data_IF_811951880601
#
_entry.id   IF_811951880601
#
_cell.length_a   1.000
_cell.length_b   1.000
_cell.length_c   1.000
_cell.angle_alpha   90.00
_cell.angle_beta   90.00
_cell.angle_gamma   90.00
#
_symmetry.space_group_name_H-M   'P 1'
#
loop_
_entity.id
_entity.type
_entity.pdbx_description
1 polymer ?
#
# COMPACT_ATOMS: atom_id res chain seq x y z
N UNK A 1 31.24 -3.94 16.66
CA UNK A 1 31.54 -2.76 16.03
C UNK A 1 32.69 -2.86 14.89
N UNK A 2 32.47 -2.10 13.58
CA UNK A 2 33.48 -2.59 13.11
C UNK A 2 34.40 -1.33 13.92
N UNK A 3 35.60 -1.21 13.66
CA UNK A 3 36.76 -0.26 14.02
C UNK A 3 36.20 1.07 12.89
N UNK A 4 35.75 0.76 11.75
CA UNK A 4 35.48 2.27 11.52
C UNK A 4 33.95 3.22 11.83
N UNK A 5 33.37 2.06 12.68
CA UNK A 5 32.37 2.75 13.66
C UNK A 5 32.71 3.16 14.52
N UNK A 6 34.04 2.59 15.32
CA UNK A 6 34.06 3.22 16.58
C UNK A 6 35.05 4.54 16.38
N UNK A 7 35.66 4.57 15.13
CA UNK A 7 36.64 5.87 14.27
C UNK A 7 35.43 6.99 14.12
N UNK A 8 34.24 6.78 13.94
CA UNK A 8 33.22 7.51 13.43
C UNK A 8 32.68 8.74 14.46
N UNK A 9 32.61 7.19 15.85
CA UNK A 9 31.80 7.56 16.74
C UNK A 9 33.28 8.52 17.80
N UNK A 10 33.83 8.22 17.64
CA UNK A 10 35.20 8.89 18.21
C UNK A 10 35.52 10.35 17.41
N UNK A 11 34.95 10.41 16.76
CA UNK A 11 35.17 11.75 15.47
C UNK A 11 33.96 12.81 15.79
N UNK A 12 33.39 12.42 16.24
CA UNK A 12 32.19 12.95 16.85
C UNK A 12 30.99 13.06 15.94
N UNK A 13 31.26 12.53 14.97
CA UNK A 13 29.99 12.91 13.78
C UNK A 13 28.65 11.54 14.37
N UNK A 14 27.63 12.53 14.67
CA UNK A 14 26.45 11.71 14.51
C UNK A 14 25.92 11.10 13.21
N UNK A 15 25.86 10.00 13.50
CA UNK A 15 25.00 8.99 12.47
C UNK A 15 24.59 8.01 13.22
N UNK A 16 23.49 6.93 12.45
CA UNK A 16 21.89 5.79 12.83
C UNK A 16 22.53 4.81 12.09
N UNK A 17 22.50 4.00 12.50
CA UNK A 17 22.70 2.92 12.02
C UNK A 17 22.16 2.42 10.21
N UNK A 18 21.09 3.29 10.08
CA UNK A 18 20.75 3.50 8.72
C UNK A 18 21.67 4.19 7.51
N UNK A 19 22.75 5.44 8.44
CA UNK A 19 23.28 6.12 7.51
C UNK A 19 24.81 6.06 7.74
N UNK A 20 25.22 4.83 8.55
CA UNK A 20 26.42 4.57 9.03
C UNK A 20 27.41 4.70 7.87
N UNK A 21 27.11 3.70 6.37
CA UNK A 21 27.86 3.47 5.88
C UNK A 21 27.87 4.48 4.74
N UNK A 22 26.73 5.41 4.65
CA UNK A 22 27.09 6.57 3.63
C UNK A 22 27.58 8.26 4.20
N UNK A 23 28.00 7.98 6.07
CA UNK A 23 28.03 8.79 6.80
C UNK A 23 29.82 8.77 6.67
N UNK A 24 30.23 7.13 6.47
CA UNK A 24 31.77 6.50 6.38
C UNK A 24 32.14 7.29 5.23
N UNK A 25 31.67 7.13 4.34
CA UNK A 25 31.97 7.18 3.01
C UNK A 25 31.60 9.41 2.94
N UNK A 26 30.83 9.68 3.28
CA UNK A 26 31.28 10.81 3.09
C UNK A 26 32.19 11.45 3.93
N UNK A 27 32.29 11.13 4.99
CA UNK A 27 33.41 11.77 6.03
C UNK A 27 35.22 11.24 5.24
N UNK A 28 35.20 9.99 4.45
CA UNK A 28 36.42 9.52 4.09
C UNK A 28 36.43 10.55 2.54
N UNK A 29 35.64 11.03 1.98
CA UNK A 29 36.08 11.67 1.16
C UNK A 29 36.12 13.57 1.60
N UNK A 30 35.55 13.81 2.62
CA UNK A 30 36.31 14.76 3.47
C UNK A 30 37.11 14.66 3.67
N UNK A 31 37.92 14.16 3.52
CA UNK A 31 39.49 13.70 4.28
C UNK A 31 39.53 13.37 5.99
N UNK A 32 38.77 13.11 6.27
CA UNK A 32 38.52 12.56 7.76
C UNK A 32 39.91 11.69 7.92
N UNK A 33 41.07 12.22 8.83
CA UNK A 33 42.33 11.41 9.03
C UNK A 33 41.74 10.35 10.01
N UNK A 34 41.30 10.61 11.07
CA UNK A 34 40.76 9.66 11.91
C UNK A 34 40.28 7.88 11.69
N UNK A 35 39.21 8.46 10.69
CA UNK A 35 38.73 7.41 9.69
C UNK A 35 39.64 6.95 8.45
N UNK A 36 40.35 7.61 7.81
CA UNK A 36 41.11 7.43 6.73
C UNK A 36 42.42 6.54 7.18
N UNK A 37 42.52 6.51 8.90
CA UNK A 37 43.35 5.40 9.45
C UNK A 37 42.85 3.47 9.49
N UNK A 38 41.52 3.34 9.72
CA UNK A 38 41.27 2.35 9.41
C UNK A 38 40.99 1.46 7.84
N UNK A 39 41.17 2.60 6.79
CA UNK A 39 41.06 1.68 5.54
C UNK A 39 42.80 1.84 4.65
N UNK A 40 42.82 0.84 3.74
CA UNK A 40 43.36 1.07 3.17
C UNK A 40 43.47 2.23 1.90
N UNK A 41 44.59 2.79 1.55
CA UNK A 41 44.87 3.70 0.53
C UNK A 41 44.01 3.25 -1.41
N UNK A 42 44.07 2.33 -1.53
CA UNK A 42 43.14 1.26 -2.40
C UNK A 42 41.71 1.61 -2.19
N UNK A 43 41.14 1.34 -0.73
CA UNK A 43 40.28 1.54 -0.21
C UNK A 43 39.24 3.16 -0.54
N UNK A 44 40.36 3.91 -0.30
CA UNK A 44 39.82 5.25 -0.02
C UNK A 44 39.24 6.02 -0.87
N UNK A 45 40.67 5.45 -2.72
CA UNK A 45 40.13 5.55 -4.02
C UNK A 45 39.16 5.22 -4.22
N UNK A 46 38.43 3.44 -4.33
CA UNK A 46 37.66 3.12 -4.71
C UNK A 46 36.50 3.96 -3.85
N UNK A 47 36.34 4.27 -2.75
CA UNK A 47 35.47 5.11 -2.64
C UNK A 47 35.39 6.47 -2.60
N UNK A 48 36.32 6.91 -3.04
CA UNK A 48 36.41 8.59 -3.43
C UNK A 48 35.59 8.29 -5.11
N UNK A 49 36.31 7.34 -6.07
CA UNK A 49 35.53 6.92 -7.30
C UNK A 49 34.14 7.04 -7.27
N UNK A 50 33.67 6.09 -6.55
CA UNK A 50 32.31 6.07 -6.10
C UNK A 50 31.50 7.03 -5.60
N UNK A 51 31.82 7.78 -4.97
CA UNK A 51 31.58 9.09 -4.58
C UNK A 51 31.55 10.30 -5.76
N UNK A 52 32.35 10.25 -6.62
CA UNK A 52 32.34 11.02 -7.54
C UNK A 52 31.26 10.59 -8.56
N UNK A 53 30.41 9.33 -8.69
CA UNK A 53 30.21 8.75 -9.69
C UNK A 53 28.83 8.74 -9.23
N UNK A 54 28.59 9.28 -7.78
CA UNK A 54 27.24 9.10 -7.28
C UNK A 54 26.70 11.25 -6.95
N UNK A 55 27.40 11.83 -7.83
CA UNK A 55 27.09 13.08 -7.77
C UNK A 55 26.52 13.61 -9.11
N UNK A 56 25.48 14.06 -8.53
CA UNK A 56 24.50 14.34 -9.79
C UNK A 56 24.11 15.86 -9.78
N UNK A 57 24.19 16.80 -10.39
CA UNK A 57 24.44 18.45 -10.91
C UNK A 57 25.18 18.99 -9.37
N UNK A 58 26.17 18.51 -9.24
CA UNK A 58 26.66 18.85 -7.99
C UNK A 58 25.99 18.40 -7.02
N UNK A 59 25.51 17.51 -6.75
CA UNK A 59 24.73 17.33 -5.52
C UNK A 59 25.25 15.42 -5.39
N UNK A 60 26.08 15.59 -4.25
CA UNK A 60 26.84 14.39 -3.52
C UNK A 60 25.25 13.36 -3.31
N UNK A 61 24.95 12.44 -3.93
CA UNK A 61 24.03 11.66 -3.52
C UNK A 61 23.72 10.81 -2.51
N UNK A 62 25.00 10.85 -1.74
CA UNK A 62 25.37 9.82 -0.57
C UNK A 62 25.27 10.38 0.30
N UNK A 63 25.03 11.44 0.72
CA UNK A 63 25.40 12.20 1.72
C UNK A 63 23.88 12.34 2.16
N UNK A 64 23.58 12.45 3.55
CA UNK A 64 22.11 12.89 4.41
C UNK A 64 21.56 14.23 4.42
N UNK A 65 20.60 15.08 3.80
CA UNK A 65 20.55 16.18 3.37
C UNK A 65 20.29 16.85 4.98
N UNK A 66 21.08 18.02 5.28
CA UNK A 66 20.89 18.88 6.66
C UNK A 66 19.98 19.41 6.56
N UNK A 67 19.31 20.00 7.61
CA UNK A 67 17.98 21.14 7.53
C UNK A 67 18.90 22.70 7.81
N UNK A 68 19.04 23.21 6.62
CA UNK A 68 20.01 24.25 6.57
C UNK A 68 19.70 24.78 4.54
N UNK A 69 19.98 26.04 4.31
CA UNK A 69 19.60 26.35 2.88
C UNK A 69 20.95 26.10 2.41
N UNK A 70 21.21 25.01 1.99
CA UNK A 70 22.08 24.21 1.43
C UNK A 70 21.46 23.49 0.06
N UNK A 71 22.26 23.26 -1.16
CA UNK A 71 21.54 22.42 -2.07
C UNK A 71 20.85 21.49 -2.00
N UNK A 72 21.86 20.60 -0.69
CA UNK A 72 21.20 19.53 -0.77
C UNK A 72 19.55 19.31 -0.03
N UNK A 73 19.37 20.36 0.69
CA UNK A 73 17.45 20.41 0.51
C UNK A 73 16.99 20.60 -0.64
N UNK A 74 16.75 21.19 -2.01
CA UNK A 74 16.31 21.05 -3.06
C UNK A 74 16.02 19.66 -3.43
N UNK A 75 16.31 18.62 -3.40
CA UNK A 75 16.13 16.81 -4.28
C UNK A 75 14.97 16.29 -2.76
N UNK A 76 14.99 16.80 -1.44
CA UNK A 76 13.96 16.66 -0.56
C UNK A 76 12.63 17.53 -1.30
N UNK A 77 13.10 18.55 -1.26
CA UNK A 77 11.46 19.50 -1.56
C UNK A 77 11.11 19.55 -2.70
N UNK A 78 12.13 18.66 -3.98
CA UNK A 78 11.10 18.58 -5.20
C UNK A 78 10.53 17.12 -4.92
N UNK A 79 10.96 16.54 -4.52
CA UNK A 79 10.56 15.15 -3.93
C UNK A 79 8.89 14.81 -3.62
N UNK A 80 9.02 16.03 -2.50
CA UNK A 80 7.47 16.70 -1.73
C UNK A 80 6.58 16.92 -2.50
N UNK A 81 7.15 17.90 -3.08
CA UNK A 81 6.25 18.82 -4.09
C UNK A 81 5.58 17.87 -5.46
N UNK A 82 6.81 16.97 -6.18
CA UNK A 82 6.57 15.96 -7.27
C UNK A 82 5.24 15.20 -6.45
N UNK A 83 5.47 14.44 -5.16
CA UNK A 83 4.76 13.87 -4.96
C UNK A 83 3.43 14.12 -4.70
N UNK A 84 3.37 15.57 -3.83
CA UNK A 84 2.11 16.32 -4.02
C UNK A 84 1.17 16.25 -5.24
N UNK A 85 1.80 16.75 -6.54
CA UNK A 85 1.60 16.47 -7.42
C UNK A 85 1.13 15.50 -8.32
N UNK A 86 1.60 14.42 -8.05
CA UNK A 86 0.90 13.01 -8.40
C UNK A 86 -0.11 12.69 -8.05
N UNK A 87 0.24 12.57 -6.07
CA UNK A 87 -1.09 12.26 -6.02
C UNK A 87 -2.38 12.96 -5.98
N UNK A 88 -2.48 14.84 -6.61
CA UNK A 88 -3.55 15.77 -6.80
C UNK A 88 -3.88 14.79 -7.98
N UNK A 89 -3.26 14.51 -9.02
CA UNK A 89 -3.27 14.38 -10.31
C UNK A 89 -3.99 13.34 -10.33
N UNK A 90 -3.47 11.67 -9.36
CA UNK A 90 -3.71 10.20 -9.56
C UNK A 90 -5.32 10.68 -8.84
N UNK A 91 -5.62 11.54 -7.57
CA UNK A 91 -7.16 11.92 -7.32
C UNK A 91 -8.15 12.57 -8.49
N UNK A 92 -7.58 13.11 -9.01
CA UNK A 92 -8.60 13.77 -10.17
C UNK A 92 -8.76 12.95 -11.73
N UNK A 93 -7.08 11.62 -11.30
CA UNK A 93 -7.78 10.51 -12.41
C UNK A 93 -8.74 9.76 -12.01
N UNK A 94 -9.05 9.18 -10.32
CA UNK A 94 -9.87 8.24 -10.32
C UNK A 94 -11.66 8.41 -10.05
N UNK A 95 -11.75 9.78 -9.72
CA UNK A 95 -12.70 10.99 -10.38
C UNK A 95 -13.70 10.13 -8.91
N UNK A 96 -12.98 9.52 -8.02
CA UNK A 96 -13.83 9.01 -6.33
C UNK A 96 -14.06 10.22 -5.42
N UNK A 97 -15.51 10.40 -5.29
CA UNK A 97 -15.81 11.42 -4.58
C UNK A 97 -14.98 11.09 -2.95
N UNK A 98 -13.78 11.19 -2.31
CA UNK A 98 -13.26 10.85 -1.12
C UNK A 98 -13.84 11.51 -0.36
N UNK A 99 -14.37 10.49 0.93
CA UNK A 99 -14.44 11.07 1.92
C UNK A 99 -13.30 12.09 2.60
N UNK A 100 -13.80 13.13 3.69
CA UNK A 100 -12.76 14.03 4.61
C UNK A 100 -11.48 13.02 4.99
N UNK A 101 -11.93 12.40 5.78
CA UNK A 101 -10.88 11.58 6.23
C UNK A 101 -10.16 11.12 5.09
N UNK A 102 -10.45 10.51 4.35
CA UNK A 102 -9.71 9.85 3.40
C UNK A 102 -8.62 10.44 2.59
N UNK A 103 -9.17 12.00 2.32
CA UNK A 103 -8.45 13.12 1.92
C UNK A 103 -7.49 13.42 2.48
N UNK A 104 -7.46 13.66 4.22
CA UNK A 104 -6.72 13.98 5.25
C UNK A 104 -5.37 12.63 5.29
N UNK A 105 -5.69 11.93 5.35
CA UNK A 105 -4.70 10.71 5.01
C UNK A 105 -3.88 10.57 4.27
N UNK A 106 -4.48 10.95 2.80
CA UNK A 106 -3.94 11.22 1.46
C UNK A 106 -2.46 12.36 1.54
N UNK A 107 -3.13 13.36 2.27
CA UNK A 107 -1.99 14.54 2.54
C UNK A 107 -1.23 14.17 3.78
N UNK A 108 -1.66 13.59 4.44
CA UNK A 108 -0.87 13.25 5.73
C UNK A 108 0.47 12.25 4.96
N UNK A 109 0.43 11.38 4.40
CA UNK A 109 1.05 10.90 3.33
C UNK A 109 2.45 11.39 2.95
N UNK A 110 2.68 12.67 2.30
CA UNK A 110 4.04 13.28 1.80
C UNK A 110 4.27 14.00 2.84
N UNK A 111 3.48 14.14 3.89
CA UNK A 111 3.86 14.98 5.23
C UNK A 111 5.16 14.07 5.87
N UNK A 112 4.44 12.71 6.01
CA UNK A 112 5.32 11.74 6.44
C UNK A 112 6.31 11.94 5.85
N UNK A 113 5.88 11.15 4.15
CA UNK A 113 7.68 11.06 4.14
C UNK A 113 8.22 12.31 3.86
N UNK A 114 8.15 13.35 3.75
CA UNK A 114 9.89 14.78 4.52
C UNK A 114 10.09 14.26 5.64
N UNK A 115 9.79 13.80 6.37
CA UNK A 115 10.98 13.07 7.93
C UNK A 115 11.46 12.67 7.13
N UNK A 116 11.17 11.07 6.35
CA UNK A 116 11.98 10.13 5.75
C UNK A 116 13.53 10.60 5.11
N UNK A 117 13.05 12.07 3.95
CA UNK A 117 13.65 12.06 2.95
C UNK A 117 15.25 12.94 4.18
N UNK A 118 14.77 13.16 5.28
CA UNK A 118 16.05 13.95 5.83
C UNK A 118 16.43 13.03 6.68
N UNK A 119 16.09 11.33 6.21
CA UNK A 119 17.00 10.58 7.40
C UNK A 119 17.66 9.67 6.61
N UNK A 120 16.98 9.50 5.57
CA UNK A 120 18.10 8.85 4.46
C UNK A 120 19.05 9.65 3.73
N UNK A 121 19.84 9.19 3.01
CA UNK A 121 20.65 9.57 1.76
C UNK A 121 19.60 10.44 0.60
N UNK A 122 20.35 11.42 -0.02
CA UNK A 122 19.84 12.43 -1.08
C UNK A 122 19.24 11.59 -2.19
N UNK A 123 20.13 10.58 -2.34
CA UNK A 123 19.70 9.12 -3.72
C UNK A 123 18.53 8.74 -3.50
N UNK A 124 17.58 8.77 -1.99
CA UNK A 124 16.35 8.20 -2.11
C UNK A 124 15.50 9.70 -2.39
N UNK A 125 15.96 10.70 -2.14
CA UNK A 125 14.73 11.78 -2.54
C UNK A 125 15.27 11.64 -4.18
N UNK A 126 16.20 11.73 -4.97
CA UNK A 126 15.95 11.43 -6.43
C UNK A 126 15.34 10.35 -6.93
N UNK A 127 15.30 9.11 -6.24
CA UNK A 127 14.49 8.28 -6.56
C UNK A 127 13.24 8.72 -7.06
N UNK A 128 12.94 9.32 -5.82
CA UNK A 128 10.94 9.34 -5.66
C UNK A 128 10.94 10.57 -6.55
N UNK A 129 11.34 11.45 -6.67
CA UNK A 129 11.18 12.58 -8.14
C UNK A 129 11.16 11.75 -9.27
N UNK A 130 11.72 11.04 -9.64
CA UNK A 130 12.16 10.21 -11.30
C UNK A 130 10.60 9.22 -10.70
N UNK A 131 10.56 8.36 -9.73
CA UNK A 131 9.36 7.40 -9.77
C UNK A 131 8.36 8.50 -9.55
N UNK A 132 7.76 9.42 -9.15
CA UNK A 132 6.54 10.37 -9.24
C UNK A 132 6.59 11.36 -10.46
N UNK A 133 7.33 10.98 -11.64
CA UNK A 133 7.25 11.75 -12.71
C UNK A 133 6.60 10.60 -13.75
N UNK A 134 7.29 9.37 -13.61
CA UNK A 134 6.94 8.29 -14.34
C UNK A 134 5.67 8.27 -13.76
N UNK A 135 5.18 7.83 -12.60
CA UNK A 135 4.00 7.53 -12.41
C UNK A 135 2.70 8.86 -12.82
N UNK A 136 2.91 9.99 -12.43
CA UNK A 136 2.39 10.65 -13.16
C UNK A 136 2.27 10.72 -14.69
N UNK A 137 3.10 10.73 -15.60
CA UNK A 137 3.02 10.78 -17.20
C UNK A 137 1.91 9.09 -17.24
N UNK A 138 2.84 7.65 -16.80
CA UNK A 138 2.35 6.64 -16.79
C UNK A 138 0.69 6.76 -16.39
N UNK A 139 0.08 7.56 -15.22
CA UNK A 139 -1.36 7.90 -15.13
C UNK A 139 -2.15 9.07 -16.20
N UNK A 140 -1.63 9.27 -17.18
CA UNK A 140 -1.66 10.30 -17.43
C UNK A 140 -2.26 9.82 -19.15
N UNK A 141 -1.21 8.68 -19.48
CA UNK A 141 -1.06 7.92 -21.16
C UNK A 141 -2.55 6.97 -20.69
N UNK A 142 -2.85 6.58 -19.44
CA UNK A 142 -3.53 5.88 -19.16
C UNK A 142 -4.57 6.33 -19.14
N UNK A 143 -5.27 7.27 -18.77
CA UNK A 143 -6.39 8.06 -18.83
C UNK A 143 -6.56 7.72 -20.16
N UNK A 144 -5.59 8.84 -20.96
CA UNK A 144 -5.75 8.83 -23.00
C UNK A 144 -6.61 7.31 -23.14
N UNK A 145 -6.03 6.29 -22.58
CA UNK A 145 -6.12 4.94 -23.17
C UNK A 145 -7.53 4.73 -22.65
N UNK A 146 -7.52 4.51 -21.48
CA UNK A 146 -9.13 4.25 -20.77
C UNK A 146 -9.80 5.50 -20.25
N UNK A 147 -10.66 5.42 -20.70
CA UNK A 147 -11.95 6.73 -20.27
C UNK A 147 -12.36 6.55 -19.33
N UNK A 148 -12.40 6.85 -18.05
CA UNK A 148 -12.94 6.14 -16.60
C UNK A 148 -14.29 6.46 -16.69
N UNK A 149 -14.81 7.47 -17.34
CA UNK A 149 -16.25 7.32 -17.35
C UNK A 149 -17.06 6.81 -18.38
N UNK A 150 -16.29 6.42 -19.77
CA UNK A 150 -16.50 5.19 -20.19
C UNK A 150 -16.81 3.81 -19.27
N UNK A 151 -15.67 3.65 -18.90
CA UNK A 151 -15.54 2.29 -18.22
C UNK A 151 -16.54 2.53 -16.99
N UNK A 152 -16.90 3.20 -16.27
CA UNK A 152 -17.77 3.57 -15.13
C UNK A 152 -19.20 3.18 -15.52
N UNK A 153 -19.02 3.89 -16.64
CA UNK A 153 -20.66 3.72 -17.86
C UNK A 153 -20.94 2.01 -18.04
N UNK A 154 -20.09 1.30 -18.28
CA UNK A 154 -20.00 0.11 -18.86
C UNK A 154 -20.34 -1.02 -17.78
N UNK A 155 -19.57 -0.87 -16.95
CA UNK A 155 -19.35 -1.68 -15.32
C UNK A 155 -20.80 -1.35 -15.17
N UNK A 156 -21.44 0.29 -14.59
CA UNK A 156 -22.68 0.04 -14.49
C UNK A 156 -24.08 -0.26 -15.39
N UNK A 157 -23.50 -0.44 -16.47
CA UNK A 157 -24.61 -1.50 -17.77
C UNK A 157 -24.20 -2.44 -17.58
N UNK A 158 -23.10 -3.31 -17.09
CA UNK A 158 -23.42 -4.59 -16.84
C UNK A 158 -23.79 -4.75 -15.33
N UNK A 159 -23.33 -4.08 -14.67
CA UNK A 159 -24.05 -4.61 -13.20
C UNK A 159 -25.50 -4.44 -13.35
N UNK A 160 -26.42 -3.66 -14.19
CA UNK A 160 -27.97 -3.79 -14.47
C UNK A 160 -28.19 -4.68 -15.37
N UNK A 161 -27.30 -5.09 -16.02
CA UNK A 161 -27.66 -6.04 -16.97
C UNK A 161 -27.64 -7.51 -16.04
N UNK A 162 -26.67 -7.61 -15.58
CA UNK A 162 -26.61 -9.19 -14.40
C UNK A 162 -27.58 -8.92 -13.36
N UNK A 163 -28.05 -7.70 -13.16
CA UNK A 163 -29.44 -7.61 -11.74
C UNK A 163 -30.72 -8.08 -12.85
N UNK A 164 -30.30 -7.47 -13.87
CA UNK A 164 -31.61 -8.09 -15.29
C UNK A 164 -31.94 -9.11 -15.34
N UNK A 165 -30.52 -9.98 -15.66
CA UNK A 165 -30.77 -11.35 -16.06
C UNK A 165 -30.93 -12.30 -14.41
N UNK A 166 -30.54 -11.99 -13.48
CA UNK A 166 -30.40 -12.22 -12.31
C UNK A 166 -32.29 -12.23 -11.61
N UNK A 167 -32.86 -11.02 -11.86
CA UNK A 167 -34.25 -10.99 -11.89
C UNK A 167 -35.15 -11.83 -12.70
N UNK A 168 -34.18 -12.25 -14.35
CA UNK A 168 -35.08 -12.85 -15.59
C UNK A 168 -34.23 -14.40 -15.15
N UNK A 169 -33.60 -14.56 -14.74
CA UNK A 169 -32.71 -16.38 -14.33
C UNK A 169 -33.53 -16.60 -13.08
N UNK A 170 -34.22 -15.72 -12.38
CA UNK A 170 -34.95 -16.84 -11.71
C UNK A 170 -36.26 -17.66 -12.33
N UNK A 171 -35.39 -18.65 -13.13
CA UNK A 171 -36.34 -19.51 -14.15
C UNK A 171 -36.72 -20.52 -12.89
N UNK A 172 -37.95 -20.82 -12.77
CA UNK A 172 -38.59 -21.64 -11.94
C UNK A 172 -37.59 -23.20 -12.43
N UNK A 173 -37.00 -23.50 -11.21
CA UNK A 173 -36.55 -25.07 -11.45
C UNK A 173 -37.30 -25.70 -11.53
N UNK A 174 -37.61 -26.84 -12.22
CA UNK A 174 -38.54 -28.00 -12.15
C UNK A 174 -37.26 -28.77 -10.85
N UNK A 175 -38.15 -28.93 -9.93
CA UNK A 175 -37.71 -30.32 -8.87
C UNK A 175 -38.87 -31.43 -8.88
N UNK A 176 -37.98 -32.68 -8.68
CA UNK A 176 -38.62 -33.64 -8.75
C UNK A 176 -38.91 -34.09 -7.07
N UNK A 177 -40.54 -33.85 -6.62
CA UNK A 177 -40.62 -33.98 -5.65
C UNK A 177 -41.64 -34.99 -5.33
N UNK A 178 -41.47 -35.28 -4.21
CA UNK A 178 -42.27 -37.34 -3.42
C UNK A 178 -43.42 -36.43 -2.61
N UNK A 179 -44.09 -36.66 -3.83
CA UNK A 179 -45.65 -36.10 -2.85
C UNK A 179 -45.63 -37.32 -1.51
N UNK A 180 -46.00 -36.41 -0.41
CA UNK A 180 -45.83 -37.33 0.61
C UNK A 180 -47.27 -38.36 1.41
N UNK A 181 -48.21 -37.62 0.46
CA UNK A 181 -49.42 -38.82 0.38
C UNK A 181 -49.81 -39.66 -0.65
N UNK A 182 -49.14 -39.11 -1.67
CA UNK A 182 -49.25 -40.76 -3.24
C UNK A 182 -48.33 -41.32 -3.18
N UNK A 183 -47.13 -40.97 -2.75
CA UNK A 183 -45.56 -41.40 -3.34
C UNK A 183 -44.82 -41.19 -4.28
N UNK A 184 -46.11 -40.53 -5.88
CA UNK A 184 -45.48 -40.45 -6.62
C UNK A 184 -44.96 -39.40 -6.48
N UNK A 185 -43.38 -39.01 -7.79
CA UNK A 185 -42.88 -38.50 -8.34
C UNK A 185 -43.38 -37.30 -9.03
N UNK A 186 -43.91 -35.79 -8.59
CA UNK A 186 -44.82 -34.94 -9.59
C UNK A 186 -43.49 -33.74 -9.44
N UNK A 187 -43.03 -33.24 -10.50
CA UNK A 187 -42.65 -32.15 -11.48
C UNK A 187 -42.96 -31.19 -10.72
N UNK A 188 -42.52 -30.60 -9.77
CA UNK A 188 -42.78 -29.34 -9.61
C UNK A 188 -41.79 -27.60 -9.85
N UNK A 189 -42.37 -26.71 -10.46
CA UNK A 189 -42.19 -25.70 -10.78
C UNK A 189 -41.95 -24.79 -9.55
N UNK A 190 -40.24 -24.74 -8.98
CA UNK A 190 -40.30 -23.88 -7.36
C UNK A 190 -39.66 -22.87 -8.12
N UNK A 191 -39.65 -21.47 -7.74
CA UNK A 191 -39.10 -20.15 -7.66
C UNK A 191 -37.88 -20.11 -6.78
N UNK A 192 -36.67 -19.72 -7.60
CA UNK A 192 -35.16 -19.30 -6.99
C UNK A 192 -35.45 -19.10 -5.67
N UNK A 193 -36.42 -18.17 -4.81
CA UNK A 193 -36.73 -17.66 -3.61
C UNK A 193 -37.01 -18.72 -2.54
N UNK A 194 -37.78 -20.20 -3.34
CA UNK A 194 -38.26 -21.01 -2.70
C UNK A 194 -37.22 -22.06 -2.41
N UNK A 195 -36.36 -22.36 -3.58
CA UNK A 195 -35.34 -22.96 -3.29
C UNK A 195 -34.39 -22.68 -2.30
N UNK A 196 -34.07 -21.35 -2.59
CA UNK A 196 -33.44 -20.52 -1.24
C UNK A 196 -33.53 -20.67 0.02
N UNK A 197 -34.61 -20.64 0.45
CA UNK A 197 -35.39 -20.92 1.43
C UNK A 197 -35.15 -22.57 1.93
N UNK A 198 -35.39 -23.72 0.95
CA UNK A 198 -35.12 -24.64 1.22
C UNK A 198 -33.85 -25.11 1.72
N UNK A 199 -33.02 -24.68 0.49
CA UNK A 199 -31.16 -24.64 1.09
C UNK A 199 -31.12 -24.20 2.19
N UNK A 200 -31.47 -22.95 2.83
CA UNK A 200 -31.26 -22.77 4.21
C UNK A 200 -31.63 -23.74 5.43
N UNK A 201 -32.80 -23.66 4.98
CA UNK A 201 -33.31 -24.87 6.28
C UNK A 201 -32.92 -26.70 6.47
N UNK A 202 -32.36 -26.30 4.87
CA UNK A 202 -31.62 -27.97 5.00
C UNK A 202 -30.12 -27.85 5.23
N UNK A 203 -29.56 -26.67 5.38
CA UNK A 203 -28.22 -25.85 5.78
C UNK A 203 -28.26 -26.01 7.20
N UNK A 204 -29.59 -25.47 8.09
CA UNK A 204 -30.01 -25.38 9.15
C UNK A 204 -29.81 -26.38 9.68
N UNK A 205 -30.71 -27.35 9.55
CA UNK A 205 -31.35 -28.99 9.95
C UNK A 205 -29.64 -29.43 9.92
N UNK A 206 -28.65 -29.69 9.14
CA UNK A 206 -27.46 -29.96 9.27
C UNK A 206 -26.72 -29.78 10.69
N UNK A 207 -26.91 -28.56 10.77
CA UNK A 207 -26.19 -27.63 11.79
C UNK A 207 -26.48 -28.01 13.07
N UNK A 208 -27.68 -27.84 13.15
CA UNK A 208 -28.19 -28.56 14.33
C UNK A 208 -28.36 -29.68 14.43
N UNK A 209 -28.26 -30.82 13.90
CA UNK A 209 -27.69 -32.23 13.79
C UNK A 209 -26.19 -32.11 14.07
N UNK A 210 -25.18 -31.49 13.41
CA UNK A 210 -23.94 -31.64 13.98
C UNK A 210 -23.69 -30.94 15.06
N UNK A 211 -24.19 -29.71 15.80
CA UNK A 211 -24.44 -29.19 17.09
C UNK A 211 -25.01 -29.43 17.82
N UNK A 212 -25.61 -30.90 17.83
CA UNK A 212 -26.79 -31.11 18.92
C UNK A 212 -26.30 -31.60 19.98
N UNK A 213 -24.54 -31.71 20.31
CA UNK A 213 -24.10 -31.90 21.12
C UNK A 213 -23.11 -30.64 22.39
N UNK A 214 -22.98 -29.68 21.08
CA UNK A 214 -22.26 -28.24 21.68
C UNK A 214 -23.67 -27.25 22.29
N UNK A 215 -23.36 -27.11 23.60
CA UNK A 215 -24.16 -26.83 24.42
C UNK A 215 -24.19 -24.72 24.54
N UNK A 216 -24.78 -24.14 22.92
CA UNK A 216 -24.99 -22.96 22.46
C UNK A 216 -25.36 -21.89 23.81
N UNK A 217 -24.02 -21.51 24.57
CA UNK A 217 -24.75 -20.72 25.50
C UNK A 217 -25.34 -19.23 24.99
N UNK A 218 -26.20 -18.75 25.29
CA UNK A 218 -26.69 -17.10 25.11
C UNK A 218 -26.11 -16.32 25.39
N UNK A 219 -25.77 -15.32 24.48
CA UNK A 219 -25.00 -13.86 24.35
C UNK A 219 -25.43 -13.66 25.61
N UNK A 220 -26.45 -13.24 26.18
CA UNK A 220 -27.12 -12.91 27.42
C UNK A 220 -25.84 -13.14 28.97
N UNK A 221 -26.06 -14.69 28.75
CA UNK A 221 -25.11 -15.41 30.10
C UNK A 221 -23.63 -15.44 29.76
N UNK A 222 -22.98 -14.70 28.42
CA UNK A 222 -21.92 -14.35 28.45
C UNK A 222 -21.61 -12.87 28.88
N UNK A 223 -22.54 -11.54 28.86
CA UNK A 223 -22.11 -10.96 29.26
C UNK A 223 -22.58 -10.24 30.80
N UNK A 224 -23.37 -11.04 31.42
CA UNK A 224 -23.17 -11.23 32.78
C UNK A 224 -22.24 -12.25 33.70
N UNK A 225 -21.41 -12.36 33.06
CA UNK A 225 -20.05 -13.63 33.40
C UNK A 225 -18.90 -12.03 33.55
N UNK A 226 -18.66 -11.20 33.08
CA UNK A 226 -17.83 -9.87 32.72
C UNK A 226 -18.23 -8.80 33.89
N UNK A 227 -19.06 -9.12 34.78
CA UNK A 227 -19.47 -7.70 35.87
C UNK A 227 -18.90 -8.63 37.48
N UNK A 228 -18.66 -9.70 37.52
CA UNK A 228 -18.03 -10.50 38.46
C UNK A 228 -16.49 -10.38 38.50
#
# INVERSE_FOLDING_TARGET
MTAAGEALTASGVAFTAITRDTTIISQLVAGNGSLAACFTPEQIATVTEFSRHMTFLGIDLTRVPKLGLSLDIVLPLLSVITMFLSTHISMKASGQQMQGSMKLTMYMMPLMYLFFCFTYPLAFSLYYVISNIVMTVQTQVMRKIYDPEKMKEQVKAEIASRKKEEKRGVKSTTIKVQDEKTGEVVEKNISASEMNKRRLEYARQQDAERYKDERTVPLSELQNKKED
#
